data_IF_540269460391
#
_entry.id   IF_540269460391
#
_cell.length_a   1.000
_cell.length_b   1.000
_cell.length_c   1.000
_cell.angle_alpha   90.00
_cell.angle_beta   90.00
_cell.angle_gamma   90.00
#
_symmetry.space_group_name_H-M   'P 1'
#
loop_
_entity.id
_entity.type
_entity.pdbx_description
1 polymer ?
#
# COMPACT_ATOMS: atom_id res chain seq x y z
N UNK A 1 -1.47 -27.39 -44.93
CA UNK A 1 -0.21 -26.20 -44.46
C UNK A 1 -0.79 -26.30 -43.19
N UNK A 2 -0.20 -26.56 -42.27
CA UNK A 2 -0.70 -26.65 -40.88
C UNK A 2 -0.56 -24.97 -40.42
N UNK A 3 -2.18 -24.48 -40.23
CA UNK A 3 -1.68 -22.83 -39.67
C UNK A 3 -1.15 -23.05 -38.25
N UNK A 4 -0.29 -22.26 -38.02
CA UNK A 4 0.63 -22.81 -36.74
C UNK A 4 -0.29 -21.23 -36.06
N UNK A 5 -1.36 -21.64 -35.27
CA UNK A 5 -2.26 -20.61 -34.64
C UNK A 5 -0.99 -20.00 -33.71
N UNK A 6 -0.19 -19.00 -33.83
CA UNK A 6 0.21 -18.21 -32.38
C UNK A 6 -0.83 -17.90 -31.35
N UNK A 7 -0.93 -18.72 -30.43
CA UNK A 7 -1.93 -18.30 -29.37
C UNK A 7 -0.63 -17.04 -28.38
N UNK A 8 -1.32 -15.84 -28.17
CA UNK A 8 -1.03 -14.83 -27.54
C UNK A 8 -0.95 -15.28 -25.99
N UNK A 9 -0.19 -14.53 -25.26
CA UNK A 9 0.19 -14.90 -24.05
C UNK A 9 -0.67 -13.66 -23.20
N UNK A 10 -1.18 -14.05 -22.24
CA UNK A 10 -1.54 -12.85 -21.09
C UNK A 10 -0.46 -13.11 -19.75
N UNK A 11 0.06 -12.17 -19.70
CA UNK A 11 1.01 -12.03 -18.25
C UNK A 11 0.97 -10.85 -17.86
N UNK A 12 0.77 -10.59 -16.57
CA UNK A 12 0.18 -9.66 -15.79
C UNK A 12 1.00 -9.10 -14.64
N UNK A 13 1.96 -8.08 -14.71
CA UNK A 13 2.74 -7.88 -13.79
C UNK A 13 2.35 -6.69 -12.52
N UNK A 14 2.39 -6.53 -11.45
CA UNK A 14 1.65 -5.79 -10.89
C UNK A 14 2.73 -5.25 -9.59
N UNK A 15 2.98 -4.58 -9.50
CA UNK A 15 4.33 -3.35 -8.44
C UNK A 15 3.69 -2.40 -7.35
N UNK A 16 3.53 -2.00 -6.41
CA UNK A 16 3.35 -1.40 -5.40
C UNK A 16 4.82 -0.80 -4.68
N UNK A 17 4.29 0.43 -4.51
CA UNK A 17 5.46 1.02 -3.82
C UNK A 17 4.95 2.02 -3.09
N UNK A 18 5.31 2.42 -1.80
CA UNK A 18 4.73 3.25 -0.70
C UNK A 18 5.29 4.55 -0.68
N UNK A 19 4.97 5.72 -0.43
CA UNK A 19 5.02 6.89 -0.37
C UNK A 19 4.31 7.97 1.38
N UNK A 20 5.75 8.32 2.16
CA UNK A 20 4.88 9.11 3.33
C UNK A 20 4.77 10.54 3.57
N UNK A 21 3.57 10.83 3.50
CA UNK A 21 3.01 12.49 3.78
C UNK A 21 3.47 12.50 5.12
N UNK A 22 4.44 13.16 5.87
CA UNK A 22 4.56 13.96 6.79
C UNK A 22 3.48 14.96 7.41
N UNK A 23 2.01 14.72 7.74
CA UNK A 23 1.24 15.83 8.09
C UNK A 23 1.48 16.86 8.99
N UNK A 24 2.49 16.36 9.82
CA UNK A 24 2.45 17.32 11.27
C UNK A 24 3.82 18.30 11.05
N UNK A 25 4.98 17.88 10.49
CA UNK A 25 5.92 18.09 9.70
C UNK A 25 6.95 18.04 10.67
N UNK A 26 7.05 16.75 11.52
CA UNK A 26 8.14 16.64 12.43
C UNK A 26 9.04 15.75 11.67
N UNK A 27 9.28 15.13 10.94
CA UNK A 27 10.61 14.83 9.87
C UNK A 27 10.19 13.31 10.58
N UNK A 28 9.19 12.64 10.96
CA UNK A 28 9.39 11.35 11.55
C UNK A 28 7.80 10.96 11.06
N UNK A 29 8.11 9.63 10.72
CA UNK A 29 6.94 8.71 10.45
C UNK A 29 6.11 8.52 11.77
N UNK A 30 4.63 8.87 11.93
CA UNK A 30 3.98 8.44 13.08
C UNK A 30 2.57 8.46 13.37
N UNK A 31 1.30 9.08 13.82
CA UNK A 31 0.48 8.67 14.40
C UNK A 31 -0.22 10.10 13.80
N UNK A 32 -1.52 9.94 12.56
CA UNK A 32 -1.67 10.86 11.31
C UNK A 32 -1.09 11.22 10.30
N UNK A 33 -0.15 10.86 10.13
CA UNK A 33 0.66 10.63 9.12
C UNK A 33 0.04 9.85 7.80
N UNK A 34 0.40 10.21 6.61
CA UNK A 34 -0.28 8.76 5.41
C UNK A 34 0.08 8.84 4.41
N UNK A 35 0.29 6.95 4.26
CA UNK A 35 1.03 6.83 3.70
C UNK A 35 0.09 6.41 2.53
N UNK A 36 1.08 6.23 0.92
CA UNK A 36 -0.05 6.35 0.00
C UNK A 36 0.97 5.80 -1.04
N UNK A 37 0.21 4.72 -1.56
CA UNK A 37 0.30 3.35 -2.39
C UNK A 37 0.16 3.75 -3.58
N UNK A 38 1.08 3.67 -4.46
CA UNK A 38 0.86 3.43 -6.17
C UNK A 38 1.07 2.00 -6.45
N UNK A 39 -0.14 1.43 -6.86
CA UNK A 39 0.06 -0.20 -7.87
C UNK A 39 0.30 0.06 -8.95
N UNK A 40 1.27 0.25 -9.76
CA UNK A 40 1.92 0.27 -11.52
C UNK A 40 1.37 -1.24 -11.78
N UNK A 41 0.78 -1.70 -12.81
CA UNK A 41 0.42 -2.93 -13.72
C UNK A 41 0.52 -2.94 -14.85
N UNK A 42 1.64 -3.83 -15.45
CA UNK A 42 1.98 -3.74 -16.43
C UNK A 42 1.20 -5.29 -17.14
N UNK A 43 1.03 -4.90 -18.62
CA UNK A 43 0.84 -6.16 -19.43
C UNK A 43 2.34 -6.65 -19.93
N UNK A 44 3.00 -7.29 -19.64
CA UNK A 44 3.93 -8.50 -20.30
C UNK A 44 3.60 -9.22 -21.44
N UNK A 45 2.66 -9.89 -21.61
CA UNK A 45 1.99 -10.70 -22.77
C UNK A 45 1.98 -10.07 -24.03
N UNK A 46 1.81 -10.56 -24.98
CA UNK A 46 1.03 -10.62 -26.00
C UNK A 46 0.22 -10.15 -26.50
N UNK A 47 -1.19 -10.39 -25.94
CA UNK A 47 -2.30 -9.83 -26.00
C UNK A 47 -2.77 -8.81 -25.02
N UNK A 48 -3.71 -8.32 -25.50
CA UNK A 48 -4.27 -6.94 -24.52
C UNK A 48 -5.22 -7.51 -23.31
N UNK A 49 -4.91 -6.97 -22.55
CA UNK A 49 -5.70 -6.64 -21.49
C UNK A 49 -6.74 -6.10 -20.97
N UNK A 50 -7.68 -6.14 -20.67
CA UNK A 50 -8.90 -5.77 -19.77
C UNK A 50 -9.54 -5.57 -18.35
N UNK A 51 -10.55 -5.44 -18.28
CA UNK A 51 -11.48 -5.97 -17.11
C UNK A 51 -10.78 -6.04 -15.86
N UNK A 52 -10.50 -5.17 -15.28
CA UNK A 52 -9.01 -5.17 -14.38
C UNK A 52 -9.82 -5.03 -13.09
N UNK A 53 -9.57 -5.71 -11.83
CA UNK A 53 -10.24 -5.32 -10.47
C UNK A 53 -8.69 -5.70 -9.64
N UNK A 54 -8.77 -4.59 -8.68
CA UNK A 54 -7.53 -4.51 -7.82
C UNK A 54 -8.33 -4.86 -6.30
N UNK A 55 -7.91 -5.58 -5.81
CA UNK A 55 -8.36 -6.00 -4.37
C UNK A 55 -7.00 -5.79 -3.38
N UNK A 56 -6.75 -4.97 -2.83
CA UNK A 56 -6.56 -4.20 -1.87
C UNK A 56 -6.24 -4.50 -0.60
N UNK A 57 -5.51 -5.49 0.62
CA UNK A 57 -5.45 -5.93 1.35
C UNK A 57 -4.27 -5.31 2.39
N UNK A 58 -4.54 -4.63 3.57
CA UNK A 58 -3.86 -3.93 4.74
C UNK A 58 -4.38 -4.55 5.88
N UNK A 59 -2.64 -5.17 6.39
CA UNK A 59 -2.34 -5.17 7.64
C UNK A 59 -1.99 -5.00 8.65
N UNK A 60 -1.68 -4.70 9.85
CA UNK A 60 -0.71 -4.39 10.81
C UNK A 60 0.35 -5.18 10.40
N UNK A 61 1.75 -4.86 11.40
CA UNK A 61 2.95 -6.04 11.83
C UNK A 61 2.44 -7.21 11.88
N UNK A 62 1.37 -6.84 13.26
CA UNK A 62 0.93 -8.01 13.98
C UNK A 62 0.05 -9.13 13.52
N UNK A 63 -0.64 -8.75 11.67
CA UNK A 63 -1.41 -9.21 10.97
C UNK A 63 -2.92 -9.00 11.35
N UNK A 64 -3.42 -8.13 11.54
CA UNK A 64 -4.97 -7.62 11.95
C UNK A 64 -4.96 -7.18 10.70
N UNK A 65 -6.36 -6.77 10.40
CA UNK A 65 -7.33 -6.17 9.18
C UNK A 65 -7.49 -4.83 9.37
N UNK A 66 -6.77 -3.90 8.64
CA UNK A 66 -6.85 -2.36 8.63
C UNK A 66 -7.74 -1.86 7.64
N UNK A 67 -8.19 -0.30 7.57
CA UNK A 67 -8.85 -0.10 6.33
C UNK A 67 -8.36 1.14 5.69
N UNK A 68 -8.50 0.96 4.54
CA UNK A 68 -7.71 2.06 3.66
C UNK A 68 -8.73 3.51 3.93
N UNK A 69 -7.95 4.69 4.16
CA UNK A 69 -8.81 5.73 3.50
C UNK A 69 -9.31 5.97 2.03
N UNK A 70 -8.84 5.39 0.89
CA UNK A 70 -8.90 5.55 -0.02
C UNK A 70 -8.34 4.16 -0.72
N UNK A 71 -9.10 3.74 -1.49
CA UNK A 71 -9.21 2.01 -2.10
C UNK A 71 -9.00 2.65 -3.85
N UNK A 72 -8.19 1.50 -3.84
CA UNK A 72 -8.28 1.65 -5.37
C UNK A 72 -9.32 1.27 -6.47
N UNK A 73 -9.68 2.08 -7.69
CA UNK A 73 -10.64 1.51 -8.34
C UNK A 73 -10.70 0.22 -8.94
N UNK A 74 -12.02 -0.64 -7.82
CA UNK A 74 -12.40 -1.91 -7.94
C UNK A 74 -12.62 -2.80 -9.11
N UNK A 75 -13.12 -1.55 -10.41
CA UNK A 75 -13.48 -2.21 -11.62
C UNK A 75 -13.22 -1.36 -12.60
N UNK A 76 -12.46 -1.91 -13.59
CA UNK A 76 -11.82 -0.81 -14.70
C UNK A 76 -11.95 -1.37 -16.08
N UNK A 77 -13.01 -1.35 -16.82
CA UNK A 77 -12.83 -2.43 -18.13
C UNK A 77 -11.72 -1.77 -19.24
N UNK A 78 -11.17 -0.81 -19.14
CA UNK A 78 -10.54 0.01 -19.90
C UNK A 78 -9.08 -1.22 -20.90
N UNK A 79 -8.53 -0.76 -21.36
CA UNK A 79 -7.93 -1.97 -22.18
C UNK A 79 -6.32 -1.25 -21.78
N UNK A 80 -5.45 -2.33 -21.53
CA UNK A 80 -4.18 -2.41 -22.00
C UNK A 80 -3.61 -3.10 -23.04
N UNK A 81 -2.39 -2.25 -23.45
CA UNK A 81 -2.18 -2.80 -24.69
C UNK A 81 -0.83 -3.84 -24.62
N UNK A 82 -0.42 -4.71 -24.93
CA UNK A 82 1.05 -5.38 -24.48
C UNK A 82 2.64 -4.15 -24.49
N UNK A 83 3.24 -4.14 -23.09
CA UNK A 83 4.14 -3.64 -22.93
C UNK A 83 3.04 -1.96 -22.39
N UNK A 84 2.17 -1.82 -21.97
CA UNK A 84 1.33 -0.58 -21.31
C UNK A 84 1.02 -0.53 -20.24
N UNK A 85 0.95 0.07 -19.37
CA UNK A 85 1.34 0.56 -18.24
C UNK A 85 -0.01 1.07 -17.25
N UNK A 86 -1.02 0.54 -16.58
CA UNK A 86 -1.98 1.51 -15.82
C UNK A 86 -1.40 1.40 -13.84
N UNK A 87 -1.86 2.68 -13.51
CA UNK A 87 -2.15 2.80 -12.24
C UNK A 87 -3.46 3.58 -11.56
N UNK A 88 -3.02 2.16 -10.23
CA UNK A 88 -4.16 2.56 -9.39
C UNK A 88 -3.19 3.04 -8.24
N UNK A 89 -4.12 3.91 -6.99
CA UNK A 89 -3.68 4.78 -5.95
C UNK A 89 -4.37 4.33 -4.83
N UNK A 90 -3.80 4.04 -3.79
CA UNK A 90 -4.80 3.43 -2.11
C UNK A 90 -3.80 4.73 -1.39
N UNK A 91 -4.34 4.54 -0.06
CA UNK A 91 -4.23 5.68 1.09
C UNK A 91 -4.47 5.05 2.33
N UNK A 92 -3.51 5.03 2.86
CA UNK A 92 -3.80 5.01 4.85
C UNK A 92 -3.29 6.22 5.67
N UNK A 93 -3.94 6.66 6.34
CA UNK A 93 -3.86 7.29 7.39
C UNK A 93 -3.10 6.05 8.34
N UNK A 94 -2.06 6.53 9.88
CA UNK A 94 -1.58 6.04 10.56
C UNK A 94 -2.18 6.29 11.56
N UNK A 95 -2.80 5.01 12.55
CA UNK A 95 -3.80 5.03 13.41
C UNK A 95 -2.91 4.32 14.69
N UNK A 96 -3.48 4.55 15.56
CA UNK A 96 -2.13 4.24 17.17
C UNK A 96 -2.35 2.46 16.90
N UNK A 97 -3.28 2.00 16.74
CA UNK A 97 -2.74 0.17 16.44
C UNK A 97 -1.69 -0.08 15.58
N UNK A 98 -1.46 0.89 14.19
CA UNK A 98 -0.40 0.38 13.71
C UNK A 98 0.63 0.79 14.27
N UNK A 99 0.93 1.62 14.51
CA UNK A 99 2.05 2.34 15.88
C UNK A 99 2.37 1.31 17.02
N UNK A 100 1.64 0.87 17.57
CA UNK A 100 1.68 0.10 18.47
C UNK A 100 2.23 -1.63 18.19
N UNK A 101 1.85 -1.56 16.85
CA UNK A 101 2.30 -3.09 15.91
C UNK A 101 3.14 -2.58 15.36
N UNK A 102 4.27 -1.76 15.14
CA UNK A 102 5.83 -1.56 14.66
C UNK A 102 5.44 -1.01 12.89
N UNK A 103 4.35 -1.00 12.24
CA UNK A 103 3.92 -0.66 11.38
C UNK A 103 2.80 -1.03 10.50
N UNK A 104 3.32 -1.50 9.36
CA UNK A 104 1.77 -1.76 8.60
C UNK A 104 2.50 -3.04 7.31
N UNK A 105 1.58 -3.76 6.54
CA UNK A 105 2.13 -4.36 5.20
C UNK A 105 0.47 -4.61 4.38
N UNK A 106 0.97 -3.91 3.16
CA UNK A 106 0.41 -3.84 2.36
C UNK A 106 0.36 -4.79 1.09
N UNK A 107 -0.38 -5.08 0.37
CA UNK A 107 -0.34 -6.21 -0.39
C UNK A 107 -1.77 -5.99 -1.76
N UNK A 108 -1.65 -6.17 -3.19
CA UNK A 108 -2.55 -6.17 -3.54
C UNK A 108 -2.59 -6.99 -5.11
N UNK A 109 -4.17 -8.14 -4.61
CA UNK A 109 -4.24 -8.77 -5.78
C UNK A 109 -5.11 -7.91 -7.14
N UNK A 110 -4.05 -8.32 -8.11
CA UNK A 110 -4.94 -7.37 -9.50
C UNK A 110 -5.28 -8.61 -10.78
N UNK A 111 -6.65 -8.62 -11.24
CA UNK A 111 -6.81 -9.46 -12.02
C UNK A 111 -7.12 -9.10 -13.36
N UNK A 112 -7.42 -9.25 -14.51
CA UNK A 112 -7.58 -8.83 -15.94
C UNK A 112 -8.54 -9.78 -16.71
N UNK A 113 -8.46 -9.91 -17.79
CA UNK A 113 -9.11 -10.61 -18.61
C UNK A 113 -8.24 -10.58 -20.20
N UNK A 114 -8.71 -11.17 -20.92
CA UNK A 114 -8.45 -11.25 -22.52
C UNK A 114 -9.62 -9.85 -22.86
N UNK A 115 -9.75 -10.00 -24.54
CA UNK A 115 -10.46 -8.84 -25.01
C UNK A 115 -12.00 -9.45 -25.17
N UNK A 116 -11.95 -10.70 -24.98
CA UNK A 116 -13.27 -11.80 -24.73
C UNK A 116 -14.20 -11.68 -23.61
N UNK A 117 -13.10 -11.57 -22.89
CA UNK A 117 -14.01 -11.30 -21.23
C UNK A 117 -13.69 -13.13 -21.05
N UNK A 118 -12.89 -13.85 -21.64
CA UNK A 118 -12.89 -15.73 -21.49
C UNK A 118 -12.09 -16.35 -20.62
N UNK A 119 -10.70 -15.36 -21.11
CA UNK A 119 -9.34 -16.24 -19.91
C UNK A 119 -9.03 -14.91 -18.84
N UNK A 120 -8.64 -14.94 -17.98
CA UNK A 120 -8.12 -14.32 -16.72
C UNK A 120 -6.70 -14.62 -16.70
N UNK A 121 -6.03 -12.95 -16.18
CA UNK A 121 -5.08 -13.56 -15.38
C UNK A 121 -4.69 -12.98 -14.38
N UNK A 122 -4.16 -13.22 -13.22
CA UNK A 122 -4.18 -12.82 -11.68
C UNK A 122 -2.51 -12.38 -11.16
N UNK A 123 -2.27 -11.25 -10.38
CA UNK A 123 -0.86 -11.64 -9.82
C UNK A 123 -1.20 -10.56 -8.63
N UNK A 124 -0.33 -11.12 -7.85
CA UNK A 124 -0.23 -10.37 -6.69
C UNK A 124 0.80 -9.42 -6.37
N UNK A 125 0.80 -7.91 -5.92
CA UNK A 125 2.20 -7.30 -6.51
C UNK A 125 3.20 -7.37 -5.24
N UNK A 126 3.87 -7.28 -6.07
CA UNK A 126 5.83 -7.03 -5.57
C UNK A 126 6.01 -5.60 -4.93
N UNK A 127 6.68 -5.32 -3.99
CA UNK A 127 7.02 -4.22 -3.20
C UNK A 127 8.46 -2.75 -4.90
N UNK A 128 8.54 -3.55 -5.39
CA UNK A 128 9.74 -3.36 -6.67
C UNK A 128 11.41 -3.57 -5.59
N UNK A 129 11.46 -3.98 -5.04
CA UNK A 129 12.65 -4.11 -3.89
C UNK A 129 13.02 -5.38 -4.80
N UNK A 130 13.71 -6.21 -5.70
CA UNK A 130 14.43 -7.59 -5.87
C UNK A 130 15.56 -7.77 -4.72
N UNK A 131 16.22 -6.61 -4.35
CA UNK A 131 17.47 -6.69 -3.50
C UNK A 131 17.34 -7.24 -2.36
N UNK A 132 16.21 -7.91 -1.80
CA UNK A 132 15.41 -8.34 -0.45
C UNK A 132 15.95 -9.87 -0.87
N UNK A 133 15.53 -10.40 -1.97
CA UNK A 133 15.63 -11.88 -2.53
C UNK A 133 14.50 -12.21 -3.06
N UNK A 134 13.20 -11.69 -2.76
CA UNK A 134 12.16 -12.11 -3.51
C UNK A 134 12.23 -11.27 -4.96
N UNK A 135 11.68 -11.77 -5.87
CA UNK A 135 11.30 -11.74 -7.24
C UNK A 135 10.06 -11.32 -8.04
N UNK A 136 8.83 -11.66 -7.14
CA UNK A 136 7.77 -12.25 -7.87
C UNK A 136 6.68 -11.47 -6.92
N UNK A 137 6.73 -12.11 -5.63
CA UNK A 137 5.40 -11.47 -5.13
C UNK A 137 5.84 -10.85 -3.65
N UNK A 138 5.74 -9.57 -3.27
CA UNK A 138 5.86 -9.21 -2.01
C UNK A 138 5.63 -8.45 -1.00
N UNK A 139 4.83 -8.07 0.11
CA UNK A 139 4.13 -7.00 0.57
C UNK A 139 4.65 -5.78 0.36
N UNK A 140 4.52 -4.18 0.00
CA UNK A 140 4.86 -3.24 0.48
C UNK A 140 4.91 -2.85 2.01
N UNK A 141 6.27 -3.04 2.51
CA UNK A 141 5.82 -2.85 4.13
C UNK A 141 6.33 -1.59 4.44
N UNK A 142 5.80 -0.92 5.39
CA UNK A 142 5.83 0.24 6.24
C UNK A 142 6.02 0.06 7.54
N UNK A 143 7.56 0.13 7.77
CA UNK A 143 7.89 0.01 9.33
C UNK A 143 7.42 1.41 10.33
N UNK A 144 7.31 1.56 11.13
CA UNK A 144 7.10 2.62 12.02
C UNK A 144 7.51 2.40 13.50
N UNK A 145 8.74 3.45 13.36
CA UNK A 145 9.41 3.25 14.57
C UNK A 145 8.47 3.97 16.15
N UNK A 146 7.70 3.21 17.09
CA UNK A 146 7.85 4.23 17.97
C UNK A 146 8.66 5.15 18.13
N UNK A 147 7.90 6.55 18.59
CA UNK A 147 8.87 7.44 19.46
C UNK A 147 8.10 7.89 20.38
N UNK A 148 8.06 7.16 21.54
CA UNK A 148 7.30 7.55 22.91
C UNK A 148 7.66 9.08 23.30
N UNK A 149 7.23 10.38 23.48
CA UNK A 149 7.57 11.09 24.29
C UNK A 149 6.45 11.52 25.54
N UNK A 150 7.14 11.57 26.34
CA UNK A 150 6.44 11.99 27.71
C UNK A 150 6.91 13.24 28.51
N UNK A 151 5.78 14.32 28.23
CA UNK A 151 6.45 15.93 28.81
C UNK A 151 5.74 15.91 29.74
N UNK A 152 6.30 15.82 30.78
CA UNK A 152 5.92 16.40 32.52
C UNK A 152 5.93 17.10 32.66
N UNK A 153 5.37 18.37 32.92
CA UNK A 153 5.16 19.42 33.25
C UNK A 153 5.03 19.77 34.87
N UNK A 154 5.35 19.70 35.63
CA UNK A 154 4.70 19.92 37.36
C UNK A 154 4.88 21.39 37.41
N UNK A 155 3.32 21.89 37.96
CA UNK A 155 3.65 23.36 38.57
C UNK A 155 3.38 23.41 39.73
N UNK A 156 4.17 24.00 40.81
CA UNK A 156 3.96 24.14 42.09
C UNK A 156 3.50 25.54 42.55
N UNK A 157 2.14 25.35 43.31
CA UNK A 157 1.80 26.31 43.44
C UNK A 157 2.09 26.63 44.81
N UNK A 158 2.57 27.42 45.50
CA UNK A 158 2.66 27.77 47.00
C UNK A 158 1.60 28.53 47.62
N UNK A 159 1.10 27.65 48.63
CA UNK A 159 -0.31 28.04 49.03
C UNK A 159 0.18 28.51 50.49
N UNK A 160 0.86 29.97 50.64
CA UNK A 160 1.27 30.47 51.85
C UNK A 160 0.10 30.28 52.31
N UNK A 161 -0.42 29.67 53.53
CA UNK A 161 -1.71 29.93 53.94
C UNK A 161 -1.72 30.75 55.34
N UNK A 162 -0.15 30.57 56.08
CA UNK A 162 0.06 31.31 57.17
C UNK A 162 0.50 33.26 56.88
N UNK A 163 1.36 32.82 55.38
CA UNK A 163 1.65 34.55 54.93
C UNK A 163 3.11 34.89 55.39
N UNK A 164 3.65 33.95 55.68
CA UNK A 164 5.20 33.62 56.18
C UNK A 164 6.30 33.82 55.41
N UNK A 165 5.59 33.67 53.95
CA UNK A 165 6.51 33.39 52.47
C UNK A 165 7.99 32.43 52.79
N UNK A 166 7.29 31.58 53.11
CA UNK A 166 8.44 30.49 53.30
C UNK A 166 8.57 29.24 52.44
#
# INVERSE_FOLDING_TARGET
PTENTLFGTLILEATKTATITDVDGNGETGLGDIINYTIAIENKGTESLKNFTVTDTLVDAAGNTLSLNATPTSSDPDLLAPGGVKTYVASYTIAQNALDNGGVKNSALVRASNVAGTIYVTDISDDGNDADGNTVTDTTDTLITPNPSLNLTKTYVNNDNDGDNK
#
